data_IF_855865868203
#
_entry.id   IF_855865868203
#
_cell.length_a   1.000
_cell.length_b   1.000
_cell.length_c   1.000
_cell.angle_alpha   90.00
_cell.angle_beta   90.00
_cell.angle_gamma   90.00
#
_symmetry.space_group_name_H-M   'P 1'
#
loop_
_entity.id
_entity.type
_entity.pdbx_description
1 polymer ?
#
# COMPACT_ATOMS: atom_id res chain seq x y z
N UNK A 1 4.82 -20.88 -8.09
CA UNK A 1 3.98 -21.28 -7.06
C UNK A 1 5.35 -22.32 -6.46
N UNK A 2 5.75 -22.66 -5.05
CA UNK A 2 6.60 -23.15 -4.61
C UNK A 2 5.61 -24.94 -3.99
N UNK A 3 4.33 -24.72 -4.33
CA UNK A 3 3.73 -25.92 -3.84
C UNK A 3 3.91 -26.27 -2.79
N UNK A 4 3.90 -25.20 -1.50
CA UNK A 4 4.02 -25.52 -0.31
C UNK A 4 5.61 -26.06 0.15
N UNK A 5 6.15 -25.95 -0.48
CA UNK A 5 7.24 -26.48 -0.64
C UNK A 5 8.52 -25.74 0.01
N UNK A 6 9.70 -26.34 0.92
CA UNK A 6 10.96 -25.25 0.95
C UNK A 6 11.83 -25.58 0.24
N UNK A 7 13.43 -25.12 0.89
CA UNK A 7 14.58 -25.49 0.07
C UNK A 7 15.13 -26.99 0.32
N UNK A 8 14.55 -28.17 0.76
CA UNK A 8 15.36 -29.00 1.19
C UNK A 8 13.51 -30.01 0.24
N UNK A 9 12.71 -29.49 -0.33
CA UNK A 9 11.92 -30.15 -0.89
C UNK A 9 10.61 -30.93 -0.03
N UNK A 10 10.52 -30.57 1.34
CA UNK A 10 9.88 -30.93 2.11
C UNK A 10 8.20 -30.07 1.94
N UNK A 11 7.53 -30.10 2.25
CA UNK A 11 6.18 -29.61 2.40
C UNK A 11 6.14 -28.99 3.90
N UNK A 12 6.24 -27.48 3.83
CA UNK A 12 6.24 -27.17 5.23
C UNK A 12 4.48 -26.27 5.05
N UNK A 13 4.11 -25.95 4.29
CA UNK A 13 2.66 -24.76 3.80
C UNK A 13 1.74 -25.65 3.53
N UNK A 14 1.18 -26.31 4.24
CA UNK A 14 0.13 -27.41 3.46
C UNK A 14 -1.07 -26.31 2.93
N UNK A 15 -2.15 -27.31 2.47
CA UNK A 15 -2.91 -26.35 1.15
C UNK A 15 -2.72 -25.29 0.17
N UNK A 16 -1.27 -25.75 -0.26
CA UNK A 16 -0.62 -24.93 -1.21
C UNK A 16 -0.25 -25.72 -2.64
N UNK A 17 -0.70 -25.69 -3.05
CA UNK A 17 -0.57 -26.22 -4.94
C UNK A 17 -1.46 -25.99 -6.35
N UNK A 18 -0.62 -25.71 -7.32
CA UNK A 18 -1.45 -26.06 -8.35
C UNK A 18 -1.57 -24.31 -9.11
N UNK A 19 -2.85 -23.94 -9.31
CA UNK A 19 -3.38 -22.74 -9.42
C UNK A 19 -2.63 -22.37 -10.68
N UNK A 20 -3.77 -21.37 -12.06
CA UNK A 20 -3.28 -20.35 -12.85
C UNK A 20 -1.64 -19.83 -12.51
N UNK A 21 -0.72 -19.67 -13.55
CA UNK A 21 0.28 -18.96 -13.24
C UNK A 21 0.18 -18.11 -13.52
N UNK A 22 0.70 -17.09 -12.58
CA UNK A 22 0.64 -15.63 -12.04
C UNK A 22 2.23 -15.12 -12.48
N UNK A 23 1.83 -13.60 -12.73
CA UNK A 23 3.38 -13.17 -13.31
C UNK A 23 2.98 -12.13 -11.91
N UNK A 24 4.51 -11.50 -11.60
CA UNK A 24 4.30 -10.58 -10.26
C UNK A 24 4.60 -9.11 -10.54
N UNK A 25 3.90 -8.21 -10.12
CA UNK A 25 3.60 -6.48 -10.44
C UNK A 25 5.17 -6.44 -8.93
N UNK A 26 5.95 -5.83 -9.73
CA UNK A 26 6.80 -4.87 -8.65
C UNK A 26 5.69 -3.88 -8.37
N UNK A 27 5.75 -3.27 -7.04
CA UNK A 27 4.74 -2.04 -6.64
C UNK A 27 6.23 -1.51 -6.12
N UNK A 28 5.93 -0.02 -5.97
CA UNK A 28 6.44 0.86 -4.92
C UNK A 28 5.89 1.09 -3.77
N UNK A 29 6.00 0.32 -3.03
CA UNK A 29 5.75 0.66 -1.59
C UNK A 29 6.01 1.70 -0.53
N UNK A 30 7.41 1.67 -0.92
CA UNK A 30 8.17 3.00 -0.16
C UNK A 30 8.06 4.36 -0.62
N UNK A 31 7.13 4.55 -1.64
CA UNK A 31 6.92 5.59 -2.02
C UNK A 31 8.09 6.80 -2.15
N UNK A 32 9.34 6.16 -3.49
CA UNK A 32 10.63 6.65 -3.52
C UNK A 32 10.26 7.96 -4.19
N UNK A 33 9.75 8.06 -4.90
CA UNK A 33 9.48 9.43 -5.41
C UNK A 33 9.03 10.47 -4.44
N UNK A 34 9.93 11.18 -3.62
CA UNK A 34 9.29 12.32 -2.87
C UNK A 34 9.10 13.95 -3.19
N UNK A 35 8.15 14.45 -3.30
CA UNK A 35 7.99 15.68 -3.72
C UNK A 35 7.32 16.01 -5.16
N UNK A 36 7.42 14.96 -6.00
CA UNK A 36 7.27 14.72 -7.47
C UNK A 36 5.62 14.00 -7.15
N UNK A 37 4.70 15.03 -8.09
CA UNK A 37 3.39 14.42 -8.35
C UNK A 37 3.54 13.76 -9.71
N UNK A 38 2.51 12.87 -9.14
CA UNK A 38 2.45 11.86 -10.12
C UNK A 38 0.82 11.42 -11.10
N UNK A 39 0.58 11.27 -12.09
CA UNK A 39 -0.85 11.09 -12.62
C UNK A 39 -1.55 9.94 -12.48
N UNK A 40 -2.57 9.29 -12.10
CA UNK A 40 -3.47 8.36 -11.92
C UNK A 40 -3.25 7.67 -13.61
N UNK A 41 -2.98 6.99 -13.94
CA UNK A 41 -3.36 6.28 -15.55
C UNK A 41 -4.27 5.26 -15.90
N UNK A 42 -4.12 4.24 -14.74
CA UNK A 42 -5.37 3.55 -15.19
C UNK A 42 -5.44 2.91 -13.51
N UNK A 43 -6.52 1.83 -13.65
CA UNK A 43 -6.65 0.67 -12.04
C UNK A 43 -6.19 -0.39 -13.17
N UNK A 44 -5.74 -1.62 -12.34
CA UNK A 44 -5.70 -2.57 -12.77
C UNK A 44 -5.84 -3.72 -11.49
N UNK A 45 -6.16 -4.98 -11.69
CA UNK A 45 -6.24 -5.96 -11.30
C UNK A 45 -5.40 -6.69 -10.75
N UNK A 46 -5.01 -7.03 -9.76
CA UNK A 46 -3.42 -8.20 -9.40
C UNK A 46 -3.57 -9.36 -8.86
N UNK A 47 -3.12 -10.50 -9.71
CA UNK A 47 -3.49 -11.88 -9.04
C UNK A 47 -2.55 -12.18 -8.11
N UNK A 48 -1.77 -11.40 -7.58
CA UNK A 48 -1.13 -11.88 -6.42
C UNK A 48 -1.36 -11.12 -5.22
N UNK A 49 -2.39 -10.35 -5.01
CA UNK A 49 -2.76 -9.87 -3.81
C UNK A 49 -4.35 -9.48 -3.94
N UNK A 50 -5.44 -9.14 -2.50
CA UNK A 50 -6.26 -8.66 -2.74
C UNK A 50 -6.99 -7.20 -3.84
N UNK A 51 -5.93 -6.49 -2.74
CA UNK A 51 -6.09 -5.02 -3.35
C UNK A 51 -5.80 -5.19 -4.89
N UNK A 52 -6.70 -3.61 -5.53
CA UNK A 52 -6.14 -3.39 -6.78
C UNK A 52 -5.23 -2.18 -7.09
N UNK A 53 -4.27 -2.10 -7.96
CA UNK A 53 -2.79 -1.58 -8.01
C UNK A 53 -3.22 -0.43 -9.03
N UNK A 54 -2.84 0.73 -8.79
CA UNK A 54 -3.00 2.21 -9.88
C UNK A 54 -1.66 2.01 -10.35
N UNK A 55 -1.64 2.17 -11.90
CA UNK A 55 -0.32 3.13 -12.64
C UNK A 55 -0.37 4.10 -12.33
N UNK A 56 0.76 4.55 -11.46
CA UNK A 56 1.29 6.36 -11.77
C UNK A 56 2.35 6.49 -13.11
N UNK A 57 2.01 7.42 -13.16
CA UNK A 57 2.80 8.18 -14.45
C UNK A 57 3.34 9.49 -13.83
N UNK A 58 4.74 9.35 -13.73
CA UNK A 58 5.31 10.72 -13.04
C UNK A 58 5.92 11.69 -14.20
N UNK A 59 5.19 12.44 -13.63
CA UNK A 59 5.66 13.85 -14.91
C UNK A 59 7.35 13.79 -14.58
N UNK A 60 7.74 15.05 -15.87
CA UNK A 60 9.54 15.05 -16.07
C UNK A 60 9.47 16.20 -15.19
N UNK A 61 9.95 15.98 -13.60
CA UNK A 61 10.50 17.45 -13.24
C UNK A 61 11.78 17.53 -13.33
N UNK A 62 12.15 19.08 -13.62
CA UNK A 62 13.38 19.25 -13.89
C UNK A 62 13.89 19.64 -12.60
N UNK A 63 14.09 18.56 -11.18
CA UNK A 63 15.71 19.15 -10.53
C UNK A 63 16.58 18.26 -10.60
N UNK A 64 17.87 19.11 -10.27
CA UNK A 64 18.84 18.91 -11.13
C UNK A 64 19.55 17.24 -10.72
N UNK A 65 20.13 17.31 -12.41
CA UNK A 65 20.93 16.01 -12.20
C UNK A 65 20.09 14.66 -12.67
N UNK A 66 18.65 14.23 -12.08
CA UNK A 66 17.77 12.96 -12.83
C UNK A 66 16.66 13.01 -13.22
N UNK A 67 16.42 12.99 -14.51
CA UNK A 67 15.21 12.66 -15.28
C UNK A 67 14.41 11.23 -14.84
N UNK A 68 13.57 11.37 -13.89
CA UNK A 68 13.21 9.90 -13.61
C UNK A 68 11.49 10.29 -14.40
N UNK A 69 11.74 9.83 -15.58
CA UNK A 69 10.35 9.20 -16.10
C UNK A 69 10.16 8.52 -16.50
N UNK A 70 9.17 8.50 -14.86
CA UNK A 70 9.13 6.83 -14.25
C UNK A 70 7.42 6.05 -14.14
N UNK A 71 7.00 5.45 -14.51
CA UNK A 71 5.96 4.08 -14.14
C UNK A 71 6.48 3.50 -12.93
N UNK A 72 5.14 3.37 -12.51
CA UNK A 72 5.11 3.21 -10.73
C UNK A 72 3.92 2.72 -10.41
N UNK A 73 3.91 1.37 -9.77
CA UNK A 73 2.86 0.45 -9.44
C UNK A 73 2.52 0.96 -7.90
N UNK A 74 1.48 1.08 -7.37
CA UNK A 74 0.66 1.54 -6.03
C UNK A 74 -0.28 0.75 -6.05
N UNK A 75 -0.26 0.49 -4.46
CA UNK A 75 -1.67 -0.01 -3.63
C UNK A 75 -2.75 1.09 -4.49
N UNK A 76 -4.20 0.62 -4.90
CA UNK A 76 -4.88 1.33 -5.14
C UNK A 76 -5.84 1.80 -3.61
N UNK A 77 -6.12 3.38 -3.33
CA UNK A 77 -6.93 3.57 -2.31
C UNK A 77 -8.19 3.43 -2.65
N UNK A 78 -9.51 3.57 -1.85
CA UNK A 78 -10.00 3.82 -2.21
C UNK A 78 -10.34 4.94 -2.85
N UNK A 79 -12.02 5.04 -3.73
CA UNK A 79 -12.27 6.47 -4.29
C UNK A 79 -10.97 7.06 -5.38
N UNK A 80 -9.87 6.41 -5.14
CA UNK A 80 -8.90 6.78 -6.40
C UNK A 80 -9.48 6.66 -7.87
N UNK A 81 -9.17 7.49 -9.19
CA UNK A 81 -9.61 7.73 -10.19
C UNK A 81 -8.83 7.58 -11.18
N UNK A 82 -8.64 7.26 -12.58
CA UNK A 82 -7.61 7.87 -13.81
C UNK A 82 -8.16 9.28 -13.67
N UNK A 83 -6.66 9.81 -13.69
CA UNK A 83 -6.84 11.63 -13.73
C UNK A 83 -6.47 12.15 -12.40
N UNK A 84 -6.93 11.40 -11.31
CA UNK A 84 -6.43 12.07 -9.97
C UNK A 84 -5.00 11.95 -9.94
N UNK A 85 -4.64 13.39 -9.14
CA UNK A 85 -3.13 13.22 -8.82
C UNK A 85 -2.54 12.52 -7.56
N UNK A 86 -1.84 12.28 -7.35
CA UNK A 86 -0.86 11.34 -6.46
C UNK A 86 0.68 12.17 -6.13
N UNK A 87 1.24 12.43 -4.62
CA UNK A 87 2.29 12.92 -4.62
C UNK A 87 2.71 11.77 -3.10
N UNK A 88 4.09 12.26 -3.00
CA UNK A 88 4.41 11.67 -1.44
C UNK A 88 5.40 12.92 -1.19
N UNK A 89 5.53 12.76 0.14
CA UNK A 89 5.95 13.42 1.44
C UNK A 89 5.97 14.62 0.75
N UNK A 90 5.21 15.68 0.42
CA UNK A 90 5.57 17.01 -0.34
C UNK A 90 4.77 17.69 1.01
N UNK A 91 5.47 18.81 1.30
CA UNK A 91 5.37 19.93 2.29
C UNK A 91 4.08 20.39 1.55
N UNK A 92 2.76 21.21 2.54
CA UNK A 92 1.52 21.43 2.05
C UNK A 92 0.65 20.41 1.40
N UNK A 93 1.40 19.55 1.00
CA UNK A 93 -0.10 18.86 0.22
C UNK A 93 -1.30 18.85 1.26
N UNK A 94 -2.29 18.49 0.37
CA UNK A 94 -3.45 18.20 0.45
C UNK A 94 -3.66 16.80 0.99
N UNK A 95 -4.31 16.75 2.51
CA UNK A 95 -4.66 15.22 2.46
C UNK A 95 -5.85 14.62 2.00
N UNK A 96 -5.54 13.90 0.69
CA UNK A 96 -6.09 13.37 0.38
C UNK A 96 -5.94 11.89 -0.10
N UNK A 97 -6.52 11.32 -0.31
CA UNK A 97 -6.91 9.74 -0.95
C UNK A 97 -5.51 9.32 -1.61
N UNK A 98 -5.14 8.45 -1.55
CA UNK A 98 -3.26 8.12 -2.51
C UNK A 98 -2.55 9.14 -1.94
N UNK A 99 -2.70 10.35 -1.20
CA UNK A 99 -1.05 10.67 -1.34
C UNK A 99 -0.20 10.16 -0.06
N UNK A 100 1.31 10.31 -0.11
CA UNK A 100 1.52 9.17 0.94
C UNK A 100 2.12 10.43 1.95
N UNK A 101 2.74 10.20 3.45
CA UNK A 101 2.74 11.25 4.34
C UNK A 101 3.61 10.58 5.38
N UNK A 102 4.76 11.02 5.81
CA UNK A 102 5.27 10.31 7.32
C UNK A 102 3.97 10.87 8.50
N UNK A 103 4.26 9.38 9.02
CA UNK A 103 2.84 9.70 10.44
C UNK A 103 2.51 10.87 11.16
N UNK A 104 3.85 11.50 11.14
CA UNK A 104 4.42 12.74 11.97
C UNK A 104 3.40 13.59 11.04
N UNK A 105 3.35 14.13 9.80
CA UNK A 105 2.89 14.98 9.43
C UNK A 105 1.22 15.05 9.29
N UNK A 106 0.59 13.62 9.31
CA UNK A 106 -0.91 13.08 9.15
C UNK A 106 -1.46 13.84 10.03
N UNK A 107 -3.02 14.37 9.88
CA UNK A 107 -3.54 14.48 11.07
C UNK A 107 -4.66 13.70 12.12
N UNK A 108 -4.19 13.63 12.82
CA UNK A 108 -4.54 12.53 14.19
C UNK A 108 -6.62 11.78 13.58
N UNK A 109 -6.74 11.06 13.55
CA UNK A 109 -8.02 10.31 13.57
C UNK A 109 -8.29 10.13 11.82
N UNK A 110 -7.38 10.06 10.82
CA UNK A 110 -7.56 10.01 9.83
C UNK A 110 -7.48 8.45 9.36
N UNK A 111 -8.08 7.66 8.59
CA UNK A 111 -7.44 6.84 7.69
C UNK A 111 -6.62 6.70 7.00
N UNK A 112 -5.47 5.62 7.48
CA UNK A 112 -4.02 5.32 6.75
C UNK A 112 -4.10 3.91 6.46
N UNK A 113 -2.99 3.01 5.40
CA UNK A 113 -2.62 2.33 5.08
C UNK A 113 -1.38 2.44 4.45
N UNK A 114 -0.75 0.79 4.08
CA UNK A 114 0.59 0.52 3.40
C UNK A 114 1.57 1.46 4.82
N UNK A 115 1.42 1.12 6.25
CA UNK A 115 2.22 1.65 6.89
C UNK A 115 3.21 0.86 6.91
N UNK A 116 4.58 1.47 7.07
CA UNK A 116 6.16 1.29 7.21
C UNK A 116 6.18 0.53 8.43
N UNK A 117 6.86 -0.35 8.70
CA UNK A 117 7.08 -0.70 10.55
C UNK A 117 8.71 -0.16 10.78
N UNK A 118 9.51 0.06 9.77
CA UNK A 118 10.50 1.05 10.32
C UNK A 118 10.69 2.22 8.86
N UNK A 119 11.41 3.16 9.35
CA UNK A 119 11.82 4.25 8.35
C UNK A 119 12.40 3.77 7.14
N UNK A 120 11.72 4.04 6.02
CA UNK A 120 12.44 3.51 4.69
C UNK A 120 12.24 2.60 4.27
N UNK A 121 11.80 1.66 4.75
CA UNK A 121 11.72 -0.40 4.82
C UNK A 121 10.15 -0.19 3.63
N UNK A 122 9.69 0.69 3.45
CA UNK A 122 8.25 0.42 2.38
C UNK A 122 7.33 -0.16 3.09
N UNK A 123 6.04 -0.15 2.93
CA UNK A 123 4.66 -0.04 4.01
C UNK A 123 4.38 -1.75 3.58
N UNK A 124 4.37 -2.19 5.10
CA UNK A 124 4.74 -3.70 5.27
C UNK A 124 2.79 -3.97 6.21
N UNK A 125 2.33 -3.47 6.52
CA UNK A 125 1.16 -3.07 7.39
C UNK A 125 0.03 -2.56 6.82
N UNK A 126 -1.23 -3.14 6.84
CA UNK A 126 -2.26 -2.79 6.57
C UNK A 126 -2.49 -2.58 4.93
N UNK A 127 -2.21 -3.51 4.05
CA UNK A 127 -2.49 -4.12 2.58
C UNK A 127 -3.43 -4.45 2.02
N UNK A 128 -4.36 -5.42 2.73
CA UNK A 128 -5.18 -5.87 2.33
C UNK A 128 -6.46 -5.08 1.88
N UNK A 129 -7.40 -5.56 0.73
CA UNK A 129 -8.40 -4.76 0.38
C UNK A 129 -9.23 -4.63 1.26
N UNK A 130 -9.60 -3.42 1.11
CA UNK A 130 -10.68 -2.83 2.44
C UNK A 130 -10.45 -2.23 3.67
N UNK A 131 -9.01 -2.76 4.14
CA UNK A 131 -8.30 -2.42 5.45
C UNK A 131 -7.83 -1.16 5.23
N UNK A 132 -8.05 -0.61 6.46
CA UNK A 132 -7.49 0.53 6.90
C UNK A 132 -7.32 0.70 8.61
N UNK A 133 -6.25 1.60 8.86
CA UNK A 133 -5.59 1.59 10.62
C UNK A 133 -5.93 3.25 10.35
N UNK A 134 -5.95 3.82 11.71
CA UNK A 134 -6.45 5.20 12.51
C UNK A 134 -5.26 5.96 12.86
N UNK A 135 -4.92 7.13 13.13
CA UNK A 135 -3.61 7.51 13.45
C UNK A 135 -4.08 7.77 14.68
N UNK A 136 -4.17 7.34 15.98
CA UNK A 136 -5.17 7.67 17.38
C UNK A 136 -4.51 8.68 17.96
N UNK A 137 -3.06 8.97 18.37
CA UNK A 137 -2.27 10.01 18.57
C UNK A 137 -1.38 10.25 18.56
N UNK A 138 -0.49 11.28 18.49
CA UNK A 138 1.05 11.67 18.55
C UNK A 138 1.65 11.44 19.70
N UNK A 139 2.57 11.04 20.34
CA UNK A 139 2.96 10.96 21.52
C UNK A 139 4.44 12.22 21.52
N UNK A 140 4.26 13.67 22.45
CA UNK A 140 4.55 14.75 21.91
C UNK A 140 6.03 14.54 22.84
N UNK A 141 7.04 13.43 23.04
CA UNK A 141 8.33 13.66 23.61
C UNK A 141 9.23 12.69 22.71
N UNK A 142 8.80 11.08 22.38
CA UNK A 142 9.07 10.10 21.67
C UNK A 142 8.90 9.89 20.43
N UNK A 143 8.65 10.84 19.90
CA UNK A 143 8.66 10.61 18.16
C UNK A 143 7.59 9.19 18.00
N UNK A 144 7.21 8.96 18.23
CA UNK A 144 6.08 7.60 18.49
C UNK A 144 4.85 8.52 17.94
N UNK A 145 4.25 7.64 16.94
CA UNK A 145 2.32 7.21 17.07
C UNK A 145 1.74 6.37 17.32
N UNK A 146 0.68 6.13 18.09
CA UNK A 146 -0.38 5.00 18.09
C UNK A 146 -1.00 4.89 16.83
N UNK A 147 -0.98 4.13 16.34
CA UNK A 147 -2.03 3.35 15.31
C UNK A 147 -3.30 2.42 15.61
N UNK A 148 -4.00 2.62 15.45
CA UNK A 148 -4.88 1.33 15.68
C UNK A 148 -5.10 0.50 14.41
N UNK A 149 -4.66 -0.31 14.53
CA UNK A 149 -4.40 -1.55 13.24
C UNK A 149 -6.07 -2.40 12.79
N UNK A 150 -6.11 -2.85 11.75
CA UNK A 150 -7.62 -3.61 11.56
C UNK A 150 -7.66 -4.59 12.29
N UNK A 151 -6.39 -5.14 12.90
CA UNK A 151 -6.73 -6.17 14.07
C UNK A 151 -7.33 -5.50 15.39
N UNK A 152 -7.66 -4.51 15.60
CA UNK A 152 -7.91 -4.11 16.74
C UNK A 152 -6.74 -3.72 17.43
N UNK A 153 -5.24 -4.10 17.26
CA UNK A 153 -4.11 -4.16 18.10
C UNK A 153 -4.27 -2.09 18.25
N UNK A 154 -3.82 -1.38 19.04
CA UNK A 154 -2.96 -0.47 18.98
C UNK A 154 -1.35 -0.88 19.01
N UNK A 155 -0.89 -0.01 18.46
CA UNK A 155 0.78 -0.07 18.10
C UNK A 155 1.16 1.17 17.89
N UNK A 156 2.33 1.14 18.09
CA UNK A 156 3.45 2.14 18.57
C UNK A 156 4.38 2.43 17.14
N UNK A 157 4.45 3.30 16.17
CA UNK A 157 5.14 3.07 15.39
C UNK A 157 5.59 4.35 15.14
N UNK A 158 7.15 4.28 14.72
CA UNK A 158 8.01 5.71 14.43
C UNK A 158 7.22 7.20 14.18
N UNK A 159 7.06 8.09 14.18
CA UNK A 159 6.57 9.45 13.53
C UNK A 159 7.52 9.34 12.09
N UNK A 160 8.43 9.06 11.64
CA UNK A 160 9.50 9.16 10.51
C UNK A 160 8.86 8.31 9.76
N UNK A 161 8.11 6.99 10.12
CA UNK A 161 7.50 5.97 9.16
C UNK A 161 6.78 6.37 7.74
N UNK A 162 6.47 6.02 6.74
CA UNK A 162 5.26 6.47 5.62
C UNK A 162 4.35 5.81 5.89
N UNK A 163 3.00 6.71 5.42
CA UNK A 163 1.90 5.78 5.69
C UNK A 163 1.37 6.75 4.25
N UNK A 164 0.14 5.76 3.82
CA UNK A 164 -0.79 6.64 2.51
C UNK A 164 -2.31 6.52 3.08
N UNK A 165 -2.41 8.03 3.22
CA UNK A 165 -4.16 8.51 3.63
C UNK A 165 -4.75 7.49 2.67
N UNK A 166 -5.88 6.98 3.51
CA UNK A 166 -7.42 6.51 2.70
C UNK A 166 -7.33 5.20 3.23
N UNK A 167 -8.07 4.49 2.75
CA UNK A 167 -8.52 2.97 3.02
C UNK A 167 -8.12 2.45 1.80
N UNK A 168 -8.00 0.89 1.72
CA UNK A 168 -6.87 0.04 1.05
C UNK A 168 -8.58 0.18 0.02
N UNK A 169 -8.45 0.02 -1.80
CA UNK A 169 -9.61 -0.37 -2.52
C UNK A 169 -9.78 -1.75 -2.34
N UNK A 170 -10.88 -1.84 -3.40
CA UNK A 170 -11.94 -3.53 -3.39
C UNK A 170 -12.22 -3.87 -2.28
N UNK A 171 -12.77 -3.13 -1.48
CA UNK A 171 -13.86 -3.34 0.04
C UNK A 171 -14.84 -4.50 -0.55
N UNK A 172 -15.31 -5.02 -1.78
CA UNK A 172 -15.92 -5.97 -1.97
C UNK A 172 -15.58 -6.90 -1.85
N UNK A 173 -14.01 -7.65 -1.96
CA UNK A 173 -13.32 -8.45 -2.00
C UNK A 173 -13.82 -9.91 -0.83
N UNK A 174 -14.16 -9.00 0.49
CA UNK A 174 -14.54 -10.31 1.39
C UNK A 174 -16.29 -10.47 0.76
N UNK A 175 -16.81 -9.73 0.30
CA UNK A 175 -18.07 -10.25 -0.78
C UNK A 175 -18.10 -11.06 -1.53
N UNK A 176 -16.85 -11.94 -1.95
CA UNK A 176 -16.67 -12.66 -2.95
C UNK A 176 -17.38 -14.36 -2.99
N UNK A 177 -18.42 -14.62 -3.39
CA UNK A 177 -18.55 -16.47 -3.32
C UNK A 177 -17.97 -17.09 -4.44
N UNK A 178 -17.04 -18.39 -3.92
CA UNK A 178 -16.30 -18.90 -5.16
C UNK A 178 -16.95 -19.69 -5.47
N UNK A 179 -18.72 -20.11 -5.15
CA UNK A 179 -19.40 -20.62 -5.71
C UNK A 179 -19.20 -22.36 -5.97
N UNK A 180 -17.75 -22.93 -7.02
CA UNK A 180 -17.64 -24.34 -6.83
C UNK A 180 -16.32 -24.43 -6.84
N UNK A 181 -15.99 -25.78 -6.27
CA UNK A 181 -15.18 -26.57 -5.72
C UNK A 181 -13.55 -26.22 -6.50
N UNK A 182 -13.87 -26.04 -7.85
CA UNK A 182 -12.63 -25.83 -8.31
C UNK A 182 -12.07 -24.57 -8.83
N UNK A 183 -12.48 -23.72 -8.34
CA UNK A 183 -12.47 -22.44 -8.16
C UNK A 183 -11.71 -21.99 -7.12
N UNK A 184 -11.35 -23.03 -6.30
CA UNK A 184 -10.37 -22.87 -4.74
C UNK A 184 -9.26 -23.47 -5.08
N UNK A 185 -8.98 -23.90 -6.66
CA UNK A 185 -8.08 -24.86 -6.76
C UNK A 185 -7.21 -24.42 -7.83
#
# INVERSE_FOLDING_TARGET
>A
STGGRNNTGRVTAFHRGGGHKRRLRHLDLSRSLQGVQGVVKRLEYDPNRSADIALIEYGREHDGANVVKGHAYIIAPEGLKPGDSVVSNKAGATVSPGNAFKLRDIPVGVEIHNIELRPGKGGQMVRSAGTFATLMRREAGDGYCIVKLPSGEQRYVRGECMATIGAVGNKDHHNRKIGKAGANR
#
